data_IF_470076814765
#
_entry.id   IF_470076814765
#
_cell.length_a   1.000
_cell.length_b   1.000
_cell.length_c   1.000
_cell.angle_alpha   90.00
_cell.angle_beta   90.00
_cell.angle_gamma   90.00
#
_symmetry.space_group_name_H-M   'P 1'
#
loop_
_entity.id
_entity.type
_entity.pdbx_description
1 polymer ?
#
# COMPACT_ATOMS: atom_id res chain seq x y z
N UNK A 1 1.68 -14.04 -8.53
CA UNK A 1 2.01 -12.38 -9.29
C UNK A 1 3.69 -12.55 -9.76
N UNK A 2 4.40 -11.75 -10.45
CA UNK A 2 5.31 -11.27 -10.67
C UNK A 2 6.01 -11.13 -9.54
N UNK A 3 7.41 -11.40 -8.86
CA UNK A 3 8.03 -10.60 -7.78
C UNK A 3 8.57 -9.46 -8.43
N UNK A 4 8.74 -9.41 -9.42
CA UNK A 4 9.22 -8.15 -9.92
C UNK A 4 8.08 -6.81 -10.04
N UNK A 5 7.04 -7.21 -10.30
CA UNK A 5 5.85 -6.74 -9.59
C UNK A 5 5.56 -5.76 -8.38
N UNK A 6 5.85 -6.86 -7.57
CA UNK A 6 5.66 -6.49 -6.01
C UNK A 6 6.90 -5.63 -5.75
N UNK A 7 7.98 -5.97 -6.20
CA UNK A 7 9.26 -5.22 -5.52
C UNK A 7 9.31 -3.61 -6.51
N UNK A 8 8.78 -3.72 -7.81
CA UNK A 8 8.44 -2.27 -8.47
C UNK A 8 7.60 -1.22 -7.17
N UNK A 9 6.55 -1.92 -6.88
CA UNK A 9 5.28 -1.59 -6.13
C UNK A 9 6.01 -0.94 -4.30
N UNK A 10 6.62 -1.63 -4.16
CA UNK A 10 7.48 -0.99 -2.73
C UNK A 10 8.04 -0.20 -3.12
N UNK A 11 9.54 -0.35 -4.16
CA UNK A 11 10.12 1.15 -4.85
C UNK A 11 9.39 2.51 -5.04
N UNK A 12 8.38 2.39 -5.69
CA UNK A 12 7.38 3.65 -5.82
C UNK A 12 6.35 3.45 -5.06
N UNK A 13 6.29 3.01 -3.89
CA UNK A 13 5.82 3.72 -2.45
C UNK A 13 6.80 4.26 -1.80
N UNK A 14 7.55 4.33 -1.57
CA UNK A 14 9.22 4.61 -0.94
C UNK A 14 9.36 5.90 -1.71
N UNK A 15 9.18 5.82 -2.90
CA UNK A 15 9.42 7.24 -3.27
C UNK A 15 8.26 8.44 -3.08
N UNK A 16 6.92 7.85 -2.83
CA UNK A 16 6.01 8.57 -2.29
C UNK A 16 6.08 8.95 -1.04
N UNK A 17 7.05 8.39 0.20
CA UNK A 17 7.03 8.73 1.23
C UNK A 17 6.79 7.66 2.45
N UNK A 18 6.17 6.73 1.67
CA UNK A 18 5.66 5.45 2.78
C UNK A 18 6.71 4.56 2.42
N UNK A 19 7.48 4.40 3.98
CA UNK A 19 8.59 3.75 4.08
C UNK A 19 7.94 1.82 5.30
N UNK A 20 8.71 1.40 5.48
CA UNK A 20 8.40 0.12 6.20
C UNK A 20 7.42 -0.24 5.84
N UNK A 21 6.57 -0.50 5.04
CA UNK A 21 5.93 -1.28 4.41
C UNK A 21 5.52 -2.54 5.50
N UNK A 22 4.44 -2.88 5.24
CA UNK A 22 4.39 -4.65 5.86
C UNK A 22 2.77 -5.19 5.17
N UNK A 23 2.88 -6.20 5.47
CA UNK A 23 1.57 -6.83 4.80
C UNK A 23 0.96 -6.02 3.51
N UNK A 24 2.03 -5.86 2.55
CA UNK A 24 1.08 -5.69 1.25
C UNK A 24 0.91 -6.49 0.25
N UNK A 25 -0.26 -6.00 0.24
CA UNK A 25 -1.11 -6.90 -0.46
C UNK A 25 -2.15 -6.08 -1.72
N UNK A 26 -1.28 -6.68 -2.98
CA UNK A 26 -1.90 -6.39 -4.59
C UNK A 26 -2.97 -6.94 -4.80
N UNK A 27 -4.28 -6.19 -4.83
CA UNK A 27 -5.76 -6.96 -4.99
C UNK A 27 -5.85 -6.60 -6.37
N UNK A 28 -5.20 -6.26 -7.33
CA UNK A 28 -5.31 -5.62 -8.77
C UNK A 28 -3.73 -5.31 -9.16
N UNK A 29 -3.63 -5.77 -10.46
CA UNK A 29 -2.58 -5.33 -11.18
C UNK A 29 -2.87 -5.63 -12.93
N UNK A 30 -2.43 -4.41 -13.33
CA UNK A 30 -2.68 -4.60 -15.08
C UNK A 30 -1.31 -4.04 -15.70
N UNK A 31 -0.69 -4.99 -16.61
CA UNK A 31 0.32 -4.40 -17.41
C UNK A 31 0.00 -3.55 -19.07
N UNK A 32 0.62 -2.97 -18.96
CA UNK A 32 0.88 -2.25 -20.09
C UNK A 32 1.93 -2.00 -20.93
N UNK A 33 2.17 -1.73 -22.06
CA UNK A 33 3.36 -2.14 -22.98
C UNK A 33 4.44 -1.22 -22.51
N UNK A 34 3.93 0.13 -21.67
CA UNK A 34 5.03 0.94 -20.67
C UNK A 34 4.90 0.95 -19.94
N UNK A 35 3.97 0.83 -18.84
CA UNK A 35 3.52 1.12 -17.84
C UNK A 35 2.83 -0.74 -16.85
N UNK A 36 3.15 -0.18 -15.19
CA UNK A 36 2.31 -1.05 -14.89
C UNK A 36 1.18 -0.43 -13.96
N UNK A 37 -0.11 -0.45 -13.84
CA UNK A 37 -1.13 -0.01 -13.06
C UNK A 37 -1.48 -0.74 -11.58
N UNK A 38 -1.01 -0.66 -10.58
CA UNK A 38 -1.31 -1.24 -9.50
C UNK A 38 -2.35 -0.67 -8.36
N UNK A 39 -3.17 -1.86 -7.78
CA UNK A 39 -3.83 -1.45 -6.78
C UNK A 39 -3.93 -2.76 -5.53
N UNK A 40 -3.74 -1.49 -4.35
CA UNK A 40 -3.51 -2.82 -3.09
C UNK A 40 -3.82 -2.15 -1.83
N UNK A 41 -3.24 -2.23 -1.23
CA UNK A 41 -3.28 -1.79 0.34
C UNK A 41 -1.90 -2.19 1.19
N UNK A 42 -1.86 -1.53 2.22
CA UNK A 42 -0.38 -2.37 3.16
C UNK A 42 -0.70 -1.48 4.24
N UNK A 43 -0.01 -1.79 5.54
CA UNK A 43 0.56 -1.23 6.70
C UNK A 43 1.48 -0.94 6.80
N UNK A 44 1.74 0.50 7.93
CA UNK A 44 2.82 1.16 8.36
C UNK A 44 2.42 1.34 10.07
N UNK A 45 3.60 1.49 10.61
CA UNK A 45 3.79 2.21 11.66
C UNK A 45 2.37 3.41 11.99
N UNK A 46 2.07 4.37 11.01
CA UNK A 46 0.69 4.95 10.70
C UNK A 46 -0.59 4.73 10.93
N UNK A 47 -0.87 3.47 10.01
CA UNK A 47 -1.85 3.08 10.08
C UNK A 47 -2.13 2.07 8.85
N UNK A 48 -3.19 1.95 8.35
CA UNK A 48 -3.61 1.04 6.92
C UNK A 48 -4.05 2.28 5.94
N UNK A 49 -3.79 1.56 4.93
CA UNK A 49 -3.54 2.29 3.66
C UNK A 49 -4.32 1.67 2.32
N UNK A 50 -4.86 2.05 1.85
CA UNK A 50 -4.96 1.79 0.36
C UNK A 50 -4.23 2.52 -0.77
N UNK A 51 -3.56 2.07 -2.33
CA UNK A 51 -3.18 2.91 -3.13
C UNK A 51 -3.41 2.48 -4.28
N UNK A 52 -3.78 3.51 -5.16
CA UNK A 52 -3.77 3.45 -6.44
C UNK A 52 -2.40 4.03 -7.10
N UNK A 53 -1.58 3.21 -7.66
CA UNK A 53 0.00 3.50 -8.47
C UNK A 53 -0.01 3.20 -9.97
N UNK A 54 0.43 4.28 -10.85
CA UNK A 54 0.99 3.73 -12.01
C UNK A 54 2.76 4.14 -12.10
N UNK A 55 3.43 3.13 -12.45
CA UNK A 55 4.63 3.16 -12.75
C UNK A 55 5.43 2.92 -14.26
N UNK A 56 6.14 3.00 -14.70
CA UNK A 56 6.86 2.81 -15.70
C UNK A 56 7.87 1.64 -15.63
N UNK A 57 8.31 0.70 -16.31
CA UNK A 57 8.88 -0.43 -16.35
C UNK A 57 10.58 -0.01 -15.31
N UNK A 58 10.51 1.09 -14.99
CA UNK A 58 11.76 1.85 -14.70
C UNK A 58 11.43 1.91 -12.96
N UNK A 59 10.34 2.06 -12.65
CA UNK A 59 9.37 2.36 -11.60
C UNK A 59 9.50 4.27 -11.43
N UNK A 60 9.25 4.30 -12.66
CA UNK A 60 9.12 6.04 -12.21
C UNK A 60 7.92 6.53 -12.41
N UNK A 61 7.63 7.06 -11.46
CA UNK A 61 5.99 7.54 -11.18
C UNK A 61 5.29 8.46 -12.12
N UNK A 62 4.33 7.45 -12.65
CA UNK A 62 3.32 8.15 -13.15
C UNK A 62 1.98 8.94 -12.42
N UNK A 63 1.80 8.22 -11.51
CA UNK A 63 0.45 8.36 -10.97
C UNK A 63 0.38 7.70 -9.65
N UNK A 64 0.27 8.91 -8.65
CA UNK A 64 0.01 7.85 -7.30
C UNK A 64 -0.71 8.61 -6.12
N UNK A 65 -1.99 8.00 -5.43
CA UNK A 65 -3.03 7.65 -4.92
C UNK A 65 -2.69 7.12 -3.90
N UNK A 66 -2.33 7.34 -2.96
CA UNK A 66 -2.33 6.61 -1.52
C UNK A 66 -3.41 7.43 -0.18
N UNK A 67 -4.30 6.77 0.09
CA UNK A 67 -5.50 7.17 1.09
C UNK A 67 -5.42 6.30 2.24
N UNK A 68 -5.03 6.92 3.79
CA UNK A 68 -4.97 6.28 4.77
C UNK A 68 -6.87 5.51 4.92
N UNK A 69 -6.99 4.48 5.08
CA UNK A 69 -8.04 4.23 5.42
C UNK A 69 -8.40 4.06 7.41
N UNK A 70 -7.34 3.53 7.65
CA UNK A 70 -7.26 3.82 9.02
C UNK A 70 -6.13 4.06 10.13
N UNK A 71 -6.34 4.75 10.70
CA UNK A 71 -4.77 5.57 11.96
C UNK A 71 -5.04 4.03 12.95
N UNK A 72 -3.39 3.65 13.25
CA UNK A 72 -3.12 2.92 14.02
C UNK A 72 -3.59 2.75 15.47
N UNK A 73 -3.58 4.04 15.90
CA UNK A 73 -4.40 4.21 17.46
C UNK A 73 -5.93 4.30 17.42
N UNK A 74 -6.52 4.10 16.38
CA UNK A 74 -8.06 3.95 16.15
C UNK A 74 -8.35 2.61 16.24
N UNK A 75 -7.78 1.55 15.44
CA UNK A 75 -7.64 0.12 15.79
C UNK A 75 -7.25 -0.32 17.02
N UNK A 76 -5.92 0.14 17.82
CA UNK A 76 -6.07 -0.24 19.20
C UNK A 76 -7.22 0.38 20.07
N UNK A 77 -7.76 1.38 20.07
CA UNK A 77 -8.36 1.80 20.40
C UNK A 77 -9.83 0.93 20.48
N UNK A 78 -10.41 0.76 19.60
CA UNK A 78 -11.57 -0.53 19.15
C UNK A 78 -11.09 -1.68 20.12
N UNK A 79 -9.98 -2.39 19.81
CA UNK A 79 -9.44 -3.91 20.23
C UNK A 79 -9.62 -3.74 21.54
N UNK A 80 -9.47 -2.22 22.84
CA UNK A 80 -9.05 -2.15 23.93
C UNK A 80 -10.67 -2.61 24.31
N UNK A 81 -11.61 -2.35 23.89
CA UNK A 81 -13.09 -1.77 23.50
C UNK A 81 -13.85 -2.61 23.65
N UNK A 82 -12.96 -3.50 22.56
CA UNK A 82 -13.92 -5.00 22.15
C UNK A 82 -13.79 -6.17 23.48
N UNK A 83 -12.29 -5.97 24.17
CA UNK A 83 -11.85 -7.06 24.75
C UNK A 83 -11.89 -6.89 26.54
N UNK A 84 -12.47 -5.42 26.57
CA UNK A 84 -12.64 -5.05 28.04
C UNK A 84 -14.08 -5.37 28.41
N UNK A 85 -15.05 -5.87 27.47
CA UNK A 85 -16.55 -6.25 27.70
C UNK A 85 -16.27 -8.20 27.84
N UNK A 86 -15.23 -8.35 27.70
CA UNK A 86 -14.87 -9.71 28.57
C UNK A 86 -14.93 -10.33 30.15
#
# INVERSE_FOLDING_TARGET
MSEIVKDLTEKTLSKVGYNSIKDLDIKYYQEFKDRYDVFGQFKNERGYFEFAISFDKKGNIKRSHVNMISPTSIREDIEKRVYDKE
#
